data_IF_254528987406
#
_entry.id   IF_254528987406
#
_cell.length_a   1.000
_cell.length_b   1.000
_cell.length_c   1.000
_cell.angle_alpha   90.00
_cell.angle_beta   90.00
_cell.angle_gamma   90.00
#
_symmetry.space_group_name_H-M   'P 1'
#
loop_
_entity.id
_entity.type
_entity.pdbx_description
1 polymer ?
#
# COMPACT_ATOMS: atom_id res chain seq x y z
N UNK A 1 43.93 25.40 40.46
CA UNK A 1 43.07 24.76 40.55
C UNK A 1 41.58 24.41 39.23
N UNK A 2 41.48 24.26 38.17
CA UNK A 2 40.44 23.91 37.09
C UNK A 2 39.09 23.75 37.75
N UNK A 3 38.71 23.91 37.99
CA UNK A 3 36.75 23.39 38.37
C UNK A 3 36.60 22.56 37.17
N UNK A 4 37.17 21.72 37.10
CA UNK A 4 36.03 20.71 36.46
C UNK A 4 34.26 20.46 36.76
N UNK A 5 33.50 21.41 35.93
CA UNK A 5 32.39 21.08 35.42
C UNK A 5 31.96 20.10 35.25
N UNK A 6 31.47 18.77 36.03
CA UNK A 6 30.84 17.52 35.01
C UNK A 6 29.90 17.96 34.19
N UNK A 7 30.34 17.03 33.31
CA UNK A 7 29.48 17.63 31.85
C UNK A 7 28.36 16.57 31.94
N UNK A 8 27.06 17.40 31.90
CA UNK A 8 25.58 17.11 31.99
C UNK A 8 25.17 16.01 31.42
N UNK A 9 24.64 14.41 31.67
CA UNK A 9 24.81 12.92 32.04
C UNK A 9 23.62 13.18 30.49
N UNK A 10 24.24 12.47 29.27
CA UNK A 10 24.35 12.75 27.93
C UNK A 10 23.25 11.44 28.14
N UNK A 11 21.84 12.30 27.54
CA UNK A 11 20.37 11.51 27.97
C UNK A 11 20.41 10.62 26.88
N UNK A 12 19.89 8.99 27.59
CA UNK A 12 19.80 7.97 27.30
C UNK A 12 19.02 7.94 26.04
N UNK A 13 19.32 7.61 24.96
CA UNK A 13 18.11 8.18 23.35
C UNK A 13 16.94 6.54 23.95
N UNK A 14 15.78 7.46 24.08
CA UNK A 14 14.50 6.58 23.74
C UNK A 14 14.64 5.59 22.74
N UNK A 15 14.16 4.35 23.37
CA UNK A 15 14.24 3.59 22.60
C UNK A 15 12.97 2.65 22.38
N UNK A 16 11.91 2.78 21.23
CA UNK A 16 10.90 1.89 20.69
C UNK A 16 11.08 0.60 20.27
N UNK A 17 10.32 -0.62 20.69
CA UNK A 17 10.56 -1.57 20.86
C UNK A 17 8.98 -1.99 20.20
N UNK A 18 9.27 -3.10 19.28
CA UNK A 18 7.77 -4.10 18.49
C UNK A 18 7.05 -2.37 17.96
N UNK A 19 7.85 -1.86 17.19
CA UNK A 19 7.33 -0.68 16.59
C UNK A 19 6.32 -1.12 15.28
N UNK A 20 5.36 -0.75 14.82
CA UNK A 20 4.61 -1.22 13.64
C UNK A 20 5.02 -0.31 12.41
N UNK A 21 5.69 -0.53 11.28
CA UNK A 21 5.83 0.24 10.45
C UNK A 21 4.81 0.22 8.98
N UNK A 22 4.07 1.49 8.76
CA UNK A 22 3.20 1.51 8.18
C UNK A 22 3.25 2.04 7.02
N UNK A 23 4.78 1.79 6.31
CA UNK A 23 4.99 2.30 5.19
C UNK A 23 4.29 1.36 3.97
N UNK A 24 5.17 0.13 4.00
CA UNK A 24 4.82 -0.76 3.07
C UNK A 24 3.54 -1.91 2.96
N UNK A 25 2.85 -2.43 2.48
CA UNK A 25 1.70 -3.39 3.21
C UNK A 25 2.78 -4.59 4.23
N UNK A 26 3.70 -4.86 4.47
CA UNK A 26 4.04 -5.64 4.95
C UNK A 26 3.81 -5.11 6.75
N UNK A 27 2.97 -4.49 7.35
CA UNK A 27 3.06 -3.87 8.21
C UNK A 27 3.99 -4.53 9.62
N UNK A 28 5.47 -3.99 9.50
CA UNK A 28 6.16 -5.24 10.02
C UNK A 28 6.11 -4.42 11.74
N UNK A 29 5.94 -5.60 12.73
CA UNK A 29 5.46 -4.86 13.81
C UNK A 29 6.77 -5.47 15.27
N UNK A 30 8.14 -5.61 14.33
CA UNK A 30 9.30 -6.07 14.89
C UNK A 30 10.68 -4.80 15.04
N UNK A 31 10.09 -3.64 14.74
CA UNK A 31 11.06 -2.91 14.57
C UNK A 31 11.21 -2.34 15.97
N UNK A 32 12.59 -2.47 15.93
CA UNK A 32 13.44 -1.51 16.93
C UNK A 32 13.72 0.26 16.75
N UNK A 33 13.54 0.89 17.34
CA UNK A 33 13.52 2.63 16.83
C UNK A 33 14.19 3.33 17.89
N UNK A 34 14.85 4.00 18.06
CA UNK A 34 15.73 4.84 18.21
C UNK A 34 15.49 6.35 18.44
N UNK A 35 15.33 7.11 18.95
CA UNK A 35 14.86 8.25 19.15
C UNK A 35 16.49 9.15 19.14
N UNK A 36 17.03 10.16 18.20
CA UNK A 36 18.22 10.90 18.38
C UNK A 36 17.71 12.07 18.67
N UNK A 37 18.70 13.12 19.02
CA UNK A 37 18.33 14.41 19.20
C UNK A 37 18.34 14.88 17.69
N UNK A 38 17.95 15.86 17.41
CA UNK A 38 16.27 16.89 18.09
C UNK A 38 15.44 16.44 17.98
N UNK A 39 15.27 15.10 17.68
CA UNK A 39 13.60 13.95 17.17
C UNK A 39 13.54 13.65 15.78
N UNK A 40 15.50 12.90 15.47
CA UNK A 40 14.91 11.87 14.24
C UNK A 40 15.04 10.99 14.88
N UNK A 41 14.80 9.79 13.56
CA UNK A 41 14.40 8.41 13.87
C UNK A 41 15.54 7.31 13.50
N UNK A 42 15.92 6.41 13.93
CA UNK A 42 16.64 5.62 13.34
C UNK A 42 16.70 4.06 13.74
N UNK A 43 16.06 3.85 12.52
CA UNK A 43 16.10 2.17 12.64
C UNK A 43 17.37 1.35 12.62
N UNK A 44 16.85 0.15 14.13
CA UNK A 44 18.27 -0.32 14.57
C UNK A 44 17.96 -2.39 14.12
N UNK A 45 16.78 -2.31 14.19
CA UNK A 45 16.67 -3.86 14.04
C UNK A 45 16.64 -4.18 12.96
N UNK A 46 16.42 -3.84 11.46
CA UNK A 46 16.69 -4.15 10.23
C UNK A 46 17.01 -3.31 9.36
N UNK A 47 17.70 -3.23 8.19
CA UNK A 47 18.07 -2.63 6.85
C UNK A 47 17.60 -2.43 5.57
N UNK A 48 15.67 -2.85 6.16
CA UNK A 48 14.81 -1.92 5.19
C UNK A 48 14.75 -1.06 4.67
N UNK A 49 15.12 -0.65 3.22
CA UNK A 49 15.24 0.88 2.64
C UNK A 49 14.51 1.20 3.12
N UNK A 50 13.20 1.06 2.93
CA UNK A 50 12.10 1.83 3.05
C UNK A 50 11.36 1.95 4.90
N UNK A 51 12.16 1.29 5.42
CA UNK A 51 11.83 2.02 7.19
C UNK A 51 12.84 2.81 7.23
N UNK A 52 14.17 2.40 6.94
CA UNK A 52 15.51 3.44 7.10
C UNK A 52 15.19 4.96 6.62
N UNK A 53 14.55 4.94 5.20
CA UNK A 53 14.53 6.11 4.99
C UNK A 53 13.29 6.85 5.73
N UNK A 54 12.23 5.75 5.65
CA UNK A 54 10.74 6.73 5.88
C UNK A 54 11.32 7.02 7.45
N UNK A 55 11.33 6.62 8.56
CA UNK A 55 11.95 6.96 9.66
C UNK A 55 12.77 7.74 9.92
N UNK A 56 14.16 7.70 8.73
CA UNK A 56 14.59 9.26 9.28
C UNK A 56 14.47 9.98 8.78
N UNK A 57 13.64 10.73 8.38
CA UNK A 57 13.04 11.98 7.68
C UNK A 57 13.10 13.11 8.82
N UNK A 58 13.25 13.54 8.89
CA UNK A 58 13.37 15.06 9.69
C UNK A 58 12.98 16.36 9.09
N UNK A 59 11.25 16.56 8.76
CA UNK A 59 11.32 17.44 8.13
C UNK A 59 11.72 18.82 9.11
N UNK A 60 12.16 19.79 8.36
CA UNK A 60 12.16 21.19 8.60
C UNK A 60 10.64 21.59 8.83
N UNK A 61 10.99 22.19 9.90
CA UNK A 61 9.40 22.77 10.63
C UNK A 61 9.12 23.82 9.20
N UNK A 62 7.53 24.04 9.10
CA UNK A 62 7.00 24.55 7.95
C UNK A 62 5.66 25.14 8.07
N UNK A 63 5.38 26.18 8.10
CA UNK A 63 3.79 26.60 8.40
C UNK A 63 3.34 26.20 6.80
N UNK A 64 1.80 26.10 7.52
CA UNK A 64 0.72 26.07 6.43
C UNK A 64 0.78 27.46 5.13
N UNK A 65 0.15 27.18 3.74
CA UNK A 65 0.78 28.37 3.04
C UNK A 65 -0.71 28.45 2.75
N UNK A 66 -1.00 29.59 1.84
CA UNK A 66 -2.01 30.30 0.77
C UNK A 66 -1.50 30.66 0.04
N UNK A 67 -1.20 30.53 -1.51
CA UNK A 67 -0.97 31.27 -2.23
C UNK A 67 0.41 31.21 -2.37
N UNK A 68 1.55 29.89 -1.49
CA UNK A 68 2.63 30.60 -1.14
C UNK A 68 2.90 31.13 0.14
N UNK A 69 2.07 32.19 0.86
CA UNK A 69 2.36 32.72 1.61
C UNK A 69 1.99 31.47 3.16
N UNK A 70 3.09 32.35 4.01
CA UNK A 70 3.20 31.28 5.45
C UNK A 70 1.61 32.11 6.08
N UNK A 71 1.18 31.34 6.60
CA UNK A 71 0.02 31.88 7.61
C UNK A 71 -0.80 31.16 8.94
N UNK A 72 -1.24 31.14 9.74
CA UNK A 72 -1.67 30.16 11.05
C UNK A 72 -2.50 28.81 10.46
N UNK A 73 -2.43 27.72 10.50
CA UNK A 73 -3.28 26.76 10.71
C UNK A 73 -4.97 27.28 10.14
N UNK A 74 -5.49 27.93 11.50
CA UNK A 74 -6.80 28.22 11.17
C UNK A 74 -7.34 28.85 9.68
N UNK A 75 -5.74 30.04 9.41
CA UNK A 75 -6.34 30.66 7.76
C UNK A 75 -5.97 30.03 7.09
N UNK A 76 -5.28 28.96 6.94
CA UNK A 76 -5.03 27.55 6.25
C UNK A 76 -6.59 27.06 5.82
N UNK A 77 -7.07 26.75 6.86
CA UNK A 77 -8.30 25.82 6.63
C UNK A 77 -9.30 27.00 6.67
N UNK A 78 -9.75 27.75 6.81
CA UNK A 78 -10.81 28.80 6.17
C UNK A 78 -10.63 29.15 4.68
N UNK A 79 -9.25 29.30 4.21
CA UNK A 79 -8.58 29.58 3.00
C UNK A 79 -9.28 28.08 2.08
N UNK A 80 -9.03 26.94 2.38
CA UNK A 80 -8.93 26.06 2.12
C UNK A 80 -10.79 25.67 2.35
N UNK A 81 -11.63 25.47 2.69
CA UNK A 81 -12.72 25.30 3.06
C UNK A 81 -13.78 26.66 2.06
N UNK A 82 -13.02 27.93 1.31
CA UNK A 82 -13.77 28.67 0.56
C UNK A 82 -13.41 28.45 -0.77
N UNK A 83 -11.82 27.68 -1.08
CA UNK A 83 -11.77 27.12 -1.95
C UNK A 83 -12.54 26.18 -2.70
N UNK A 84 -12.69 24.65 -1.55
CA UNK A 84 -13.31 24.25 -1.71
C UNK A 84 -15.14 24.17 -2.20
N UNK A 85 -15.76 25.19 -1.36
CA UNK A 85 -17.17 25.72 -1.78
C UNK A 85 -17.41 26.32 -3.17
N UNK A 86 -16.68 26.97 -3.44
CA UNK A 86 -16.63 27.00 -4.81
C UNK A 86 -16.47 25.93 -6.49
N UNK A 87 -16.08 24.79 -5.37
CA UNK A 87 -15.71 23.25 -6.01
C UNK A 87 -17.24 22.93 -7.24
N UNK A 88 -16.74 22.96 -7.90
CA UNK A 88 -17.80 22.42 -9.27
C UNK A 88 -17.90 20.52 -9.51
N UNK A 89 -16.51 20.13 -9.48
CA UNK A 89 -16.10 18.93 -9.77
C UNK A 89 -14.92 18.69 -9.33
N UNK A 90 -14.97 18.51 -7.86
CA UNK A 90 -14.51 18.55 -6.98
C UNK A 90 -13.22 16.84 -6.86
N UNK A 91 -12.17 17.09 -6.96
CA UNK A 91 -11.62 15.38 -6.29
C UNK A 91 -10.81 15.27 -5.31
N UNK A 92 -11.22 14.11 -4.27
CA UNK A 92 -10.53 14.05 -3.37
C UNK A 92 -9.07 12.84 -3.88
N UNK A 93 -8.18 13.17 -3.76
CA UNK A 93 -7.12 12.28 -4.22
C UNK A 93 -6.28 11.68 -3.75
N UNK A 94 -4.75 11.08 -4.15
CA UNK A 94 -3.63 11.27 -3.00
C UNK A 94 -3.93 10.06 -2.15
N UNK A 95 -4.55 10.35 -0.86
CA UNK A 95 -5.27 9.40 -0.17
C UNK A 95 -4.02 8.32 0.92
N UNK A 96 -2.82 9.19 0.58
CA UNK A 96 -1.73 8.40 1.37
C UNK A 96 -2.14 8.71 3.06
N UNK A 97 -3.20 7.61 3.42
CA UNK A 97 -3.24 7.78 5.06
C UNK A 97 -3.71 6.58 5.73
N UNK A 98 -3.88 7.47 7.04
CA UNK A 98 -4.66 5.71 8.23
C UNK A 98 -6.06 6.08 7.63
N UNK A 99 -7.02 4.85 8.71
CA UNK A 99 -8.21 4.49 8.61
C UNK A 99 -8.95 6.11 9.13
N UNK A 100 -8.69 7.07 10.09
CA UNK A 100 -9.28 7.88 10.73
C UNK A 100 -9.14 9.52 9.52
N UNK A 101 -8.00 9.39 8.76
CA UNK A 101 -7.83 10.39 7.84
C UNK A 101 -8.63 9.79 6.95
N UNK A 102 -8.68 8.77 6.37
CA UNK A 102 -9.45 8.13 5.19
C UNK A 102 -11.26 8.42 5.33
N UNK A 103 -11.59 8.07 6.82
CA UNK A 103 -13.10 8.83 7.14
C UNK A 103 -12.66 10.06 7.41
N UNK A 104 -12.17 11.04 7.33
CA UNK A 104 -12.32 12.57 7.72
C UNK A 104 -12.47 13.16 6.09
N UNK A 105 -11.22 12.34 5.14
CA UNK A 105 -11.41 12.82 3.80
C UNK A 105 -12.83 12.61 2.91
N UNK A 106 -13.17 10.82 3.32
CA UNK A 106 -14.31 10.40 2.44
C UNK A 106 -15.86 11.21 3.53
N UNK A 107 -15.76 11.62 4.56
CA UNK A 107 -16.41 12.51 4.76
C UNK A 107 -16.38 13.72 4.61
N UNK A 108 -15.27 14.29 4.08
CA UNK A 108 -15.09 15.82 3.10
C UNK A 108 -15.77 15.75 1.82
N UNK A 109 -15.14 14.50 1.42
CA UNK A 109 -15.65 14.55 -0.18
C UNK A 109 -17.39 14.05 -0.26
N UNK A 110 -17.82 13.51 0.48
CA UNK A 110 -19.07 13.18 0.44
C UNK A 110 -19.91 14.48 0.85
N UNK A 111 -19.79 15.28 1.58
CA UNK A 111 -20.10 17.35 1.79
C UNK A 111 -20.04 17.81 0.15
N UNK A 112 -19.18 17.46 -0.70
CA UNK A 112 -18.27 18.29 -1.68
C UNK A 112 -19.15 17.34 -2.66
N UNK A 113 -19.55 16.73 -2.74
CA UNK A 113 -20.11 15.54 -3.90
C UNK A 113 -19.04 15.31 -4.55
N UNK A 114 -17.54 14.78 -4.06
CA UNK A 114 -16.48 14.34 -4.57
C UNK A 114 -16.16 13.21 -5.11
N UNK A 115 -15.35 13.13 -6.40
CA UNK A 115 -14.92 12.01 -6.72
C UNK A 115 -14.09 11.34 -5.52
N UNK A 116 -13.93 10.14 -5.30
CA UNK A 116 -12.85 9.81 -4.36
C UNK A 116 -11.97 8.95 -5.39
N UNK A 117 -10.13 8.85 -5.06
CA UNK A 117 -9.68 7.88 -5.11
C UNK A 117 -7.96 7.85 -4.46
N UNK A 118 -7.81 6.71 -4.62
CA UNK A 118 -6.42 6.64 -4.04
C UNK A 118 -5.32 6.99 -4.98
N UNK A 119 -3.73 7.61 -4.84
CA UNK A 119 -2.53 7.71 -6.13
C UNK A 119 -2.48 6.49 -6.55
N UNK A 120 -2.26 5.01 -5.62
CA UNK A 120 -2.18 3.86 -5.98
C UNK A 120 -3.10 2.37 -6.32
N UNK A 121 -4.14 3.70 -6.25
CA UNK A 121 -5.58 2.74 -7.02
C UNK A 121 -4.99 1.77 -8.19
N UNK A 122 -4.55 2.05 -9.29
CA UNK A 122 -4.18 1.01 -10.35
C UNK A 122 -3.87 -0.58 -9.82
N UNK A 123 -2.92 -0.41 -8.87
CA UNK A 123 -2.60 -1.81 -8.23
C UNK A 123 -3.65 -2.34 -8.09
N UNK A 124 -4.72 -1.76 -6.99
CA UNK A 124 -5.12 -2.80 -6.28
C UNK A 124 -6.64 -3.35 -7.09
N UNK A 125 -6.65 -1.89 -7.99
CA UNK A 125 -7.81 -2.44 -9.40
C UNK A 125 -7.55 -3.65 -10.35
N UNK A 126 -6.58 -4.06 -10.51
CA UNK A 126 -5.75 -5.25 -11.28
C UNK A 126 -6.17 -6.47 -10.72
N UNK A 127 -6.17 -6.43 -9.05
CA UNK A 127 -6.94 -7.04 -8.21
C UNK A 127 -8.35 -7.07 -8.23
N UNK A 128 -9.10 -5.76 -7.86
CA UNK A 128 -10.55 -6.00 -7.61
C UNK A 128 -11.32 -6.21 -8.37
N UNK A 129 -10.94 -6.17 -10.10
CA UNK A 129 -11.67 -6.32 -10.99
C UNK A 129 -12.02 -8.22 -11.08
N UNK A 130 -11.27 -8.55 -10.54
CA UNK A 130 -10.94 -10.42 -10.30
C UNK A 130 -11.92 -10.05 -9.69
N UNK A 131 -11.61 -9.89 -8.57
CA UNK A 131 -12.27 -10.49 -6.89
C UNK A 131 -13.75 -10.38 -7.20
N UNK A 132 -14.04 -8.77 -7.93
CA UNK A 132 -15.60 -8.78 -7.88
C UNK A 132 -16.03 -9.68 -8.86
N UNK A 133 -15.66 -9.99 -9.46
CA UNK A 133 -16.16 -11.07 -10.88
C UNK A 133 -16.04 -12.73 -10.25
N UNK A 134 -14.83 -12.74 -10.39
CA UNK A 134 -14.65 -14.44 -9.39
C UNK A 134 -14.85 -14.96 -8.27
N UNK A 135 -14.64 -13.73 -7.29
CA UNK A 135 -13.78 -14.35 -5.76
C UNK A 135 -12.62 -14.85 -5.92
N UNK A 136 -11.79 -14.94 -5.10
CA UNK A 136 -10.50 -16.21 -5.32
C UNK A 136 -10.73 -16.27 -3.90
N UNK A 137 -9.79 -17.72 -3.42
CA UNK A 137 -9.13 -18.04 -2.61
C UNK A 137 -7.64 -17.68 -2.13
N UNK A 138 -8.09 -16.90 -0.97
CA UNK A 138 -6.83 -15.92 -0.22
C UNK A 138 -6.26 -16.57 1.13
N UNK A 139 -5.08 -16.40 1.30
CA UNK A 139 -4.19 -16.73 2.54
C UNK A 139 -3.86 -15.24 3.38
N UNK A 140 -3.56 -15.76 4.77
CA UNK A 140 -2.27 -14.65 5.46
C UNK A 140 -1.30 -14.56 5.51
N UNK A 141 -0.38 -13.56 5.46
CA UNK A 141 0.92 -13.70 5.75
C UNK A 141 1.68 -14.60 7.36
N UNK A 142 0.46 -14.81 8.22
CA UNK A 142 0.64 -16.09 9.16
C UNK A 142 0.75 -17.30 8.65
N UNK A 143 -0.26 -17.72 7.80
CA UNK A 143 -0.53 -19.08 7.36
C UNK A 143 0.41 -19.29 5.95
N UNK A 144 0.90 -18.29 5.22
CA UNK A 144 1.92 -18.23 4.56
C UNK A 144 3.14 -18.87 5.32
N UNK A 145 3.88 -18.30 6.57
CA UNK A 145 4.88 -18.44 7.53
C UNK A 145 4.89 -19.47 8.13
N UNK A 146 3.40 -20.17 8.58
CA UNK A 146 3.44 -21.43 9.48
C UNK A 146 3.07 -22.49 8.34
N UNK A 147 2.25 -22.22 7.75
CA UNK A 147 1.86 -23.48 6.76
C UNK A 147 2.27 -24.09 5.54
N UNK A 148 2.80 -23.19 4.63
CA UNK A 148 2.66 -23.05 3.41
C UNK A 148 4.04 -24.01 3.05
N UNK A 149 4.17 -25.12 2.19
CA UNK A 149 5.29 -25.80 1.73
C UNK A 149 5.56 -25.51 0.29
N UNK A 150 5.15 -24.85 -0.07
CA UNK A 150 5.21 -24.68 -1.98
C UNK A 150 4.94 -23.01 -2.44
N UNK A 151 5.64 -22.13 -1.75
CA UNK A 151 5.37 -20.96 -2.61
C UNK A 151 5.80 -20.35 -3.84
N UNK A 152 4.83 -20.39 -4.70
CA UNK A 152 4.74 -19.95 -6.03
C UNK A 152 4.53 -18.55 -5.94
N UNK A 153 5.84 -17.57 -6.73
CA UNK A 153 6.28 -16.33 -6.78
C UNK A 153 5.78 -16.06 -8.09
N UNK A 154 5.00 -15.34 -8.51
CA UNK A 154 4.74 -15.52 -10.06
C UNK A 154 4.52 -13.73 -10.54
N UNK A 155 5.89 -13.60 -11.22
CA UNK A 155 5.87 -12.38 -11.84
C UNK A 155 7.35 -11.79 -11.12
N UNK A 156 7.67 -10.52 -11.35
CA UNK A 156 8.94 -9.88 -10.56
C UNK A 156 8.60 -9.77 -9.01
N UNK A 157 9.63 -10.05 -8.52
CA UNK A 157 10.07 -10.61 -7.52
C UNK A 157 9.18 -9.19 -6.23
N UNK A 158 8.50 -9.80 -5.63
CA UNK A 158 7.78 -8.90 -4.87
C UNK A 158 8.71 -8.42 -3.69
N UNK A 159 9.56 -8.46 -3.23
CA UNK A 159 10.70 -7.65 -2.55
C UNK A 159 10.96 -6.37 -3.09
N UNK A 160 11.16 -6.28 -3.92
CA UNK A 160 11.15 -4.98 -4.99
C UNK A 160 10.51 -3.95 -4.13
N UNK A 161 8.95 -4.19 -3.92
CA UNK A 161 7.63 -3.46 -3.07
C UNK A 161 8.08 -4.12 -1.67
N UNK A 162 8.09 -5.06 -1.13
CA UNK A 162 7.76 -5.74 0.18
C UNK A 162 9.66 -6.26 0.83
N UNK A 163 10.55 -5.40 1.16
CA UNK A 163 11.81 -5.88 1.33
C UNK A 163 12.14 -6.89 1.94
N UNK A 164 10.89 -6.70 3.17
CA UNK A 164 11.41 -8.00 3.75
C UNK A 164 11.11 -9.04 3.89
N UNK A 165 9.23 -8.96 3.15
CA UNK A 165 9.02 -10.53 2.54
C UNK A 165 9.10 -11.58 2.91
N UNK A 166 10.37 -12.07 2.29
CA UNK A 166 10.94 -13.35 2.54
C UNK A 166 12.19 -13.48 4.06
N UNK A 167 12.88 -12.80 4.21
CA UNK A 167 13.60 -12.80 5.64
C UNK A 167 11.94 -13.19 6.94
N UNK A 168 11.02 -12.05 7.05
CA UNK A 168 10.27 -12.15 8.05
C UNK A 168 8.81 -13.42 7.73
N UNK A 169 8.53 -13.55 6.58
CA UNK A 169 7.40 -14.31 6.43
C UNK A 169 7.55 -15.75 5.74
N UNK A 170 9.04 -15.80 4.70
CA UNK A 170 9.30 -17.56 4.35
C UNK A 170 10.57 -17.99 4.62
N UNK A 171 11.76 -17.75 5.28
CA UNK A 171 12.54 -17.66 5.82
C UNK A 171 12.59 -18.60 6.97
N UNK A 172 11.78 -17.94 8.43
CA UNK A 172 11.83 -18.55 9.43
C UNK A 172 11.04 -20.38 9.24
N UNK A 173 11.35 -21.10 9.76
CA UNK A 173 10.90 -22.77 10.15
C UNK A 173 9.75 -22.90 10.41
N UNK A 174 8.54 -23.05 9.03
CA UNK A 174 7.03 -23.11 9.45
C UNK A 174 6.70 -23.70 10.42
N UNK A 175 5.56 -23.52 11.72
CA UNK A 175 5.71 -24.36 13.10
C UNK A 175 4.74 -25.23 12.93
N UNK A 176 3.86 -25.85 11.61
CA UNK A 176 3.18 -26.60 11.44
C UNK A 176 3.74 -27.61 10.26
N UNK A 177 4.81 -27.67 10.23
CA UNK A 177 5.37 -28.98 9.36
C UNK A 177 6.73 -29.34 10.03
N UNK A 178 6.27 -30.72 10.08
CA UNK A 178 7.34 -31.48 10.57
C UNK A 178 7.78 -33.18 9.71
N UNK A 179 8.77 -33.49 8.88
CA UNK A 179 9.72 -32.28 9.21
C UNK A 179 9.42 -31.20 7.94
N UNK A 180 9.97 -29.74 8.40
CA UNK A 180 10.07 -28.68 7.18
C UNK A 180 10.60 -29.08 6.24
N UNK A 181 9.77 -28.57 4.72
CA UNK A 181 9.54 -28.67 3.64
C UNK A 181 9.72 -27.87 2.73
N UNK A 182 9.62 -27.09 3.19
CA UNK A 182 9.38 -25.40 2.32
C UNK A 182 10.16 -25.13 0.92
N UNK A 183 9.64 -25.22 0.17
CA UNK A 183 10.34 -24.52 -1.45
C UNK A 183 9.51 -23.57 -1.78
N UNK A 184 10.43 -22.91 -2.86
CA UNK A 184 9.94 -21.62 -3.46
C UNK A 184 10.53 -21.80 -4.88
N UNK A 185 9.42 -21.58 -5.37
CA UNK A 185 9.03 -21.70 -6.51
C UNK A 185 9.04 -19.97 -7.55
N UNK A 186 10.04 -19.29 -8.20
CA UNK A 186 9.75 -18.36 -9.23
C UNK A 186 9.04 -18.24 -10.75
N UNK A 187 7.81 -17.92 -10.82
CA UNK A 187 7.16 -18.04 -12.37
C UNK A 187 7.04 -16.40 -13.10
N UNK A 188 8.12 -17.09 -13.90
CA UNK A 188 7.94 -15.76 -15.21
C UNK A 188 9.01 -14.72 -14.17
N UNK A 189 9.71 -14.36 -13.18
CA UNK A 189 10.57 -13.74 -12.57
C UNK A 189 11.62 -14.26 -11.98
N UNK A 190 12.75 -13.25 -11.91
CA UNK A 190 13.99 -13.70 -10.73
C UNK A 190 14.23 -13.10 -9.66
N UNK A 191 14.30 -13.61 -8.50
CA UNK A 191 15.03 -13.44 -6.93
C UNK A 191 15.90 -12.31 -7.23
N UNK A 192 15.76 -11.17 -6.57
CA UNK A 192 16.95 -9.89 -6.36
C UNK A 192 17.60 -10.88 -5.62
N UNK A 193 19.21 -9.87 -5.20
CA UNK A 193 20.59 -10.56 -4.48
C UNK A 193 20.24 -10.74 -2.97
N UNK A 194 18.74 -9.53 -2.44
CA UNK A 194 18.50 -9.62 -1.36
C UNK A 194 17.77 -10.82 -0.73
N UNK A 195 16.82 -11.65 -2.06
CA UNK A 195 15.69 -12.54 -2.01
C UNK A 195 16.73 -13.53 -1.71
N UNK A 196 17.50 -14.06 -2.40
CA UNK A 196 18.78 -14.84 -2.78
C UNK A 196 19.16 -15.57 -1.89
N UNK A 197 19.69 -14.33 -0.96
CA UNK A 197 19.80 -14.42 0.37
C UNK A 197 18.99 -14.74 1.53
N UNK A 198 18.11 -14.24 1.71
CA UNK A 198 17.44 -14.70 2.46
C UNK A 198 16.51 -16.24 2.32
N UNK A 199 16.36 -16.39 1.22
CA UNK A 199 16.26 -17.80 0.94
C UNK A 199 17.48 -19.29 0.74
N UNK A 200 18.66 -18.68 1.47
CA UNK A 200 19.81 -19.51 1.58
C UNK A 200 19.80 -20.73 1.50
N UNK A 201 18.69 -20.95 2.59
CA UNK A 201 18.51 -22.51 3.05
C UNK A 201 17.26 -23.10 2.72
N UNK A 202 16.42 -22.58 1.77
CA UNK A 202 15.49 -23.14 1.17
C UNK A 202 15.30 -23.41 -0.15
N UNK A 203 15.07 -24.53 -0.79
CA UNK A 203 15.12 -25.09 -1.89
C UNK A 203 14.60 -23.80 -3.05
N UNK A 204 15.23 -23.37 -4.11
CA UNK A 204 14.69 -22.28 -4.89
C UNK A 204 14.70 -22.66 -6.45
N UNK A 205 13.50 -22.64 -6.77
CA UNK A 205 13.73 -23.51 -8.62
C UNK A 205 13.32 -21.98 -9.14
N UNK A 206 13.65 -21.29 -10.28
CA UNK A 206 13.59 -20.37 -11.25
C UNK A 206 13.42 -20.78 -12.86
N UNK A 207 11.76 -20.67 -13.16
CA UNK A 207 11.38 -20.74 -14.64
C UNK A 207 11.48 -19.49 -14.79
N UNK A 208 12.86 -19.26 -15.52
CA UNK A 208 12.69 -17.74 -16.46
C UNK A 208 11.60 -17.94 -17.54
N UNK A 209 11.09 -16.94 -17.64
CA UNK A 209 9.93 -16.80 -18.90
C UNK A 209 9.79 -15.55 -18.98
N UNK A 210 9.04 -15.17 -20.14
CA UNK A 210 8.88 -13.94 -20.25
C UNK A 210 7.73 -12.79 -19.25
N UNK A 211 8.40 -11.95 -18.76
CA UNK A 211 7.07 -11.34 -17.68
C UNK A 211 6.18 -10.55 -17.87
N UNK A 212 5.86 -10.54 -19.53
CA UNK A 212 4.72 -10.08 -19.64
C UNK A 212 3.86 -10.86 -20.10
N UNK A 213 4.22 -12.49 -20.11
CA UNK A 213 3.35 -13.67 -20.40
C UNK A 213 3.46 -14.39 -18.84
N UNK A 214 2.96 -13.44 -17.73
CA UNK A 214 2.73 -14.94 -16.31
C UNK A 214 1.43 -15.15 -16.48
N UNK A 215 0.44 -14.49 -17.19
CA UNK A 215 -0.65 -14.88 -17.74
C UNK A 215 -1.10 -16.47 -18.28
N UNK A 216 0.06 -16.59 -19.48
CA UNK A 216 0.47 -17.74 -20.15
C UNK A 216 0.90 -18.83 -19.40
N UNK A 217 2.00 -18.46 -18.56
CA UNK A 217 2.26 -19.96 -17.71
C UNK A 217 1.52 -20.21 -16.98
N UNK A 218 0.81 -19.42 -16.23
CA UNK A 218 -0.04 -19.74 -14.99
C UNK A 218 -1.04 -20.41 -16.07
N UNK A 219 -1.60 -20.32 -16.97
CA UNK A 219 -2.13 -21.06 -17.34
C UNK A 219 -2.11 -22.70 -18.13
N UNK A 220 -0.94 -22.76 -18.46
CA UNK A 220 -0.49 -23.57 -18.97
C UNK A 220 -0.07 -24.37 -18.05
N UNK A 221 0.48 -23.97 -16.38
CA UNK A 221 0.53 -24.64 -15.53
C UNK A 221 -1.13 -25.48 -15.02
N UNK A 222 -1.87 -24.35 -14.87
CA UNK A 222 -3.43 -24.59 -14.93
C UNK A 222 -3.64 -26.31 -15.62
N UNK A 223 -3.11 -25.98 -16.88
CA UNK A 223 -3.67 -27.15 -17.85
C UNK A 223 -2.87 -28.35 -17.64
N UNK A 224 -2.07 -28.30 -17.43
CA UNK A 224 -0.87 -29.17 -16.74
C UNK A 224 -1.41 -29.90 -15.22
N UNK A 225 -1.87 -29.27 -14.67
CA UNK A 225 -2.97 -29.31 -13.06
C UNK A 225 -4.12 -30.96 -13.61
N UNK A 226 -4.61 -30.29 -14.90
CA UNK A 226 -5.85 -31.25 -14.86
C UNK A 226 -5.69 -31.59 -16.27
N UNK A 227 -4.66 -32.21 -17.12
CA UNK A 227 -4.36 -33.10 -17.95
C UNK A 227 -2.75 -33.30 -18.39
N UNK A 228 -2.23 -33.61 -17.52
CA UNK A 228 -0.50 -34.30 -17.54
C UNK A 228 -0.03 -34.73 -18.70
N UNK A 229 -0.84 -35.33 -19.73
CA UNK A 229 -0.50 -35.99 -20.45
C UNK A 229 -0.17 -35.03 -21.97
N UNK A 230 -0.96 -33.84 -21.40
CA UNK A 230 -1.04 -32.79 -22.89
C UNK A 230 -0.45 -31.26 -22.38
N UNK A 231 0.62 -31.29 -21.59
CA UNK A 231 1.44 -30.24 -21.16
C UNK A 231 2.34 -29.99 -21.76
N UNK A 232 2.14 -28.39 -22.45
CA UNK A 232 3.06 -27.69 -22.64
C UNK A 232 4.19 -26.56 -22.55
N UNK A 233 4.96 -25.74 -23.53
CA UNK A 233 5.58 -24.82 -23.07
C UNK A 233 4.78 -23.77 -22.86
N UNK A 234 4.57 -22.33 -22.23
CA UNK A 234 4.44 -21.08 -22.69
C UNK A 234 5.49 -20.03 -21.99
N UNK A 235 5.57 -18.73 -22.16
CA UNK A 235 6.38 -18.08 -22.33
C UNK A 235 7.77 -18.21 -22.17
N UNK A 236 8.15 -18.87 -22.77
CA UNK A 236 9.79 -19.12 -23.13
C UNK A 236 10.04 -20.58 -22.16
N UNK A 237 8.61 -20.96 -20.78
CA UNK A 237 9.15 -22.25 -20.15
C UNK A 237 9.05 -23.67 -21.21
N UNK A 238 10.04 -24.29 -20.57
CA UNK A 238 9.62 -25.34 -21.41
C UNK A 238 8.34 -26.14 -20.76
N UNK A 239 7.88 -27.18 -21.27
CA UNK A 239 7.13 -28.23 -21.45
C UNK A 239 7.27 -29.08 -20.13
N UNK A 240 8.33 -29.81 -19.80
CA UNK A 240 9.14 -30.13 -18.71
C UNK A 240 9.07 -29.49 -17.80
N UNK A 241 9.60 -28.59 -17.49
CA UNK A 241 9.74 -27.38 -15.93
C UNK A 241 8.06 -27.12 -15.75
N UNK A 242 7.56 -27.17 -16.74
CA UNK A 242 6.14 -26.87 -16.48
C UNK A 242 5.60 -28.04 -15.68
N UNK A 243 5.70 -28.95 -16.41
CA UNK A 243 5.16 -30.46 -15.84
C UNK A 243 5.75 -30.46 -14.60
N UNK A 244 6.65 -30.26 -14.39
CA UNK A 244 7.85 -30.99 -12.99
C UNK A 244 7.08 -29.89 -12.21
N UNK A 245 7.22 -28.23 -12.26
CA UNK A 245 5.95 -27.82 -11.46
C UNK A 245 5.06 -27.78 -10.89
N UNK A 246 3.97 -28.41 -12.11
CA UNK A 246 2.59 -29.03 -11.69
C UNK A 246 2.69 -30.07 -10.65
N UNK A 247 3.84 -31.08 -10.91
CA UNK A 247 3.78 -32.38 -10.06
C UNK A 247 3.94 -32.11 -9.06
N UNK A 248 4.60 -30.73 -8.26
CA UNK A 248 5.40 -30.54 -7.14
C UNK A 248 3.78 -29.71 -6.58
N UNK A 249 3.27 -28.68 -6.91
CA UNK A 249 2.07 -28.62 -7.04
C UNK A 249 0.76 -29.07 -6.59
N UNK A 250 0.91 -30.44 -7.81
CA UNK A 250 -0.09 -31.45 -7.02
C UNK A 250 0.13 -32.57 -5.41
N UNK A 251 1.65 -32.68 -5.43
CA UNK A 251 2.03 -33.00 -4.23
C UNK A 251 2.31 -31.96 -2.63
N UNK A 252 2.11 -30.66 -2.92
CA UNK A 252 2.22 -29.94 -2.50
C UNK A 252 1.07 -30.02 -1.08
N UNK A 253 1.25 -29.78 0.40
CA UNK A 253 0.05 -29.86 1.24
C UNK A 253 -0.36 -28.42 1.31
N UNK A 254 0.24 -27.51 1.42
CA UNK A 254 -0.27 -26.29 1.34
C UNK A 254 0.18 -25.07 0.19
N UNK A 255 -0.14 -24.87 -1.20
CA UNK A 255 0.64 -24.10 -1.52
C UNK A 255 0.16 -22.82 -1.59
N UNK A 256 0.84 -21.53 -1.62
CA UNK A 256 0.45 -20.39 -1.69
C UNK A 256 1.33 -19.84 -3.35
N UNK A 257 0.18 -19.19 -4.08
CA UNK A 257 0.25 -18.29 -5.07
C UNK A 257 0.84 -16.41 -4.89
N UNK A 258 1.78 -16.28 -4.56
CA UNK A 258 1.95 -14.85 -4.56
C UNK A 258 2.50 -14.05 -5.72
N UNK A 259 1.76 -12.76 -5.32
CA UNK A 259 1.84 -11.99 -6.48
C UNK A 259 1.98 -10.44 -6.39
N UNK A 260 2.43 -9.72 -7.11
CA UNK A 260 1.98 -7.81 -6.53
C UNK A 260 1.77 -7.51 -7.77
N UNK A 261 0.95 -7.59 -8.13
CA UNK A 261 -0.15 -6.20 -8.97
C UNK A 261 -0.24 -5.52 -9.66
N UNK A 262 0.74 -4.62 -9.04
CA UNK A 262 1.68 -3.30 -8.79
C UNK A 262 2.62 -3.27 -9.70
N UNK A 263 3.12 -4.28 -9.96
CA UNK A 263 4.67 -4.65 -10.32
C UNK A 263 4.34 -5.21 -11.71
N UNK A 264 3.22 -5.98 -12.26
CA UNK A 264 3.12 -6.31 -13.81
C UNK A 264 2.90 -4.93 -14.51
N UNK A 265 3.91 -4.88 -15.79
CA UNK A 265 4.16 -4.05 -16.41
C UNK A 265 2.80 -4.28 -17.97
N UNK A 266 2.14 -5.23 -17.66
CA UNK A 266 0.73 -4.96 -19.00
C UNK A 266 -0.23 -4.16 -18.50
N UNK A 267 -0.53 -3.10 -19.47
CA UNK A 267 -1.91 -2.27 -19.35
C UNK A 267 -3.00 -3.63 -18.61
N UNK A 268 -3.24 -4.56 -18.88
CA UNK A 268 -3.94 -5.18 -18.41
C UNK A 268 -4.04 -6.69 -17.93
N UNK A 269 -3.32 -5.87 -16.76
CA UNK A 269 -2.36 -7.03 -15.78
C UNK A 269 -3.80 -7.87 -15.07
N UNK A 270 -4.99 -7.54 -14.65
CA UNK A 270 -6.02 -7.72 -14.21
C UNK A 270 -6.27 -9.29 -15.06
N UNK A 271 -6.27 -9.78 -16.42
CA UNK A 271 -6.31 -10.77 -17.08
C UNK A 271 -5.26 -11.57 -16.80
N UNK A 272 -3.64 -11.10 -16.34
CA UNK A 272 -2.75 -11.81 -16.04
C UNK A 272 -3.39 -12.29 -14.14
N UNK A 273 -3.92 -11.48 -13.21
CA UNK A 273 -4.27 -11.68 -12.54
C UNK A 273 -5.60 -12.72 -12.09
N UNK A 274 -6.44 -12.54 -13.22
CA UNK A 274 -7.68 -13.73 -13.52
C UNK A 274 -6.85 -15.21 -14.04
N UNK A 275 -5.75 -15.18 -14.97
CA UNK A 275 -5.33 -16.80 -14.93
C UNK A 275 -4.32 -17.18 -13.48
N UNK A 276 -4.41 -15.98 -12.72
CA UNK A 276 -3.22 -17.04 -11.30
C UNK A 276 -4.33 -17.39 -10.50
N UNK A 277 -5.55 -16.41 -9.64
CA UNK A 277 -6.33 -16.54 -9.58
C UNK A 277 -7.47 -18.07 -10.00
N UNK A 278 -7.28 -18.07 -11.81
CA UNK A 278 -7.98 -19.76 -12.01
C UNK A 278 -6.94 -20.31 -11.82
N UNK A 279 -5.40 -20.40 -11.42
CA UNK A 279 -4.77 -21.59 -11.22
C UNK A 279 -5.07 -21.77 -9.53
N UNK A 280 -5.04 -20.97 -9.20
CA UNK A 280 -5.36 -21.54 -7.67
C UNK A 280 -6.37 -22.47 -7.71
N UNK A 281 -7.73 -21.54 -8.39
CA UNK A 281 -9.26 -22.76 -8.06
C UNK A 281 -8.97 -23.84 -8.32
N UNK A 282 -7.81 -24.50 -9.62
CA UNK A 282 -7.55 -25.63 -10.25
C UNK A 282 -6.95 -26.38 -9.66
N UNK A 283 -5.94 -25.99 -8.67
CA UNK A 283 -4.66 -26.59 -8.03
C UNK A 283 -5.32 -27.05 -6.64
N UNK A 284 -6.74 -26.31 -6.19
CA UNK A 284 -7.31 -26.92 -5.06
C UNK A 284 -8.61 -28.03 -5.68
N UNK A 285 -8.76 -28.59 -6.43
CA UNK A 285 -8.87 -30.08 -6.91
C UNK A 285 -7.85 -31.07 -6.84
N UNK A 286 -6.82 -30.49 -6.44
CA UNK A 286 -6.04 -31.89 -6.11
C UNK A 286 -4.84 -31.67 -4.90
N UNK A 287 -4.82 -30.51 -4.35
CA UNK A 287 -4.22 -29.55 -3.01
C UNK A 287 -5.20 -28.56 -2.25
N UNK A 288 -4.18 -28.22 -1.23
CA UNK A 288 -4.57 -26.91 -0.74
C UNK A 288 -3.71 -26.08 -1.05
N UNK A 289 -4.55 -24.81 -2.33
CA UNK A 289 -3.62 -23.83 -2.61
C UNK A 289 -4.46 -22.55 -2.38
N UNK A 290 -3.75 -21.58 -2.10
CA UNK A 290 -4.62 -20.02 -1.92
C UNK A 290 -3.56 -19.00 -2.36
N UNK A 291 -4.14 -17.74 -2.83
CA UNK A 291 -3.08 -16.62 -3.62
C UNK A 291 -3.48 -15.90 -1.87
N UNK A 292 -2.00 -14.96 -2.57
CA UNK A 292 -1.55 -13.84 -1.64
C UNK A 292 -0.88 -12.87 -2.25
N UNK A 293 -2.55 -12.25 -2.88
CA UNK A 293 -1.85 -10.37 -3.80
C UNK A 293 -1.36 -9.98 -2.48
N UNK A 294 -0.01 -9.10 -2.72
CA UNK A 294 0.85 -8.31 -2.13
C UNK A 294 0.30 -6.87 -2.55
N UNK A 295 0.10 -5.91 -1.64
CA UNK A 295 -0.07 -4.92 -1.49
C UNK A 295 0.01 -3.75 -0.36
N UNK A 296 -0.85 -2.12 -0.34
CA UNK A 296 -1.05 -1.94 0.78
C UNK A 296 0.33 -0.80 0.83
N UNK A 297 0.95 -0.47 0.27
CA UNK A 297 1.36 0.67 0.20
C UNK A 297 0.64 1.93 0.17
N UNK A 298 1.25 2.98 1.29
CA UNK A 298 0.08 4.12 1.51
C UNK A 298 -1.10 3.60 2.27
N UNK A 299 -1.11 2.95 2.64
CA UNK A 299 -2.37 2.29 3.46
C UNK A 299 -3.22 2.35 2.51
N UNK A 300 -3.35 1.55 1.09
CA UNK A 300 -4.27 1.75 -0.19
C UNK A 300 -4.98 1.12 0.14
N UNK A 301 -4.94 -0.51 0.88
CA UNK A 301 -5.82 -1.60 1.48
C UNK A 301 -7.00 -0.80 1.78
N UNK A 302 -6.29 -0.12 3.25
CA UNK A 302 -7.04 0.55 4.27
C UNK A 302 -8.29 1.58 3.84
N UNK A 303 -7.66 2.16 3.16
CA UNK A 303 -8.38 3.37 2.42
C UNK A 303 -9.61 2.80 1.60
N UNK A 304 -9.39 1.79 0.85
CA UNK A 304 -10.66 0.67 -0.16
C UNK A 304 -11.43 0.63 0.72
N UNK A 305 -10.89 -0.45 1.80
CA UNK A 305 -11.46 -0.88 3.05
C UNK A 305 -12.56 0.31 3.42
N UNK A 306 -12.41 1.39 3.80
CA UNK A 306 -12.86 2.51 4.39
C UNK A 306 -13.93 2.88 3.42
N UNK A 307 -13.36 3.14 2.36
CA UNK A 307 -14.52 3.18 1.30
C UNK A 307 -15.93 2.32 1.08
N UNK A 308 -15.38 0.94 1.21
CA UNK A 308 -16.43 -0.14 0.90
C UNK A 308 -17.30 -0.28 2.64
N UNK A 309 -16.77 -0.05 3.62
CA UNK A 309 -17.97 -0.10 4.29
C UNK A 309 -18.51 0.98 4.44
N UNK A 310 -18.56 2.12 4.25
CA UNK A 310 -18.58 3.36 4.03
C UNK A 310 -20.27 3.34 3.40
N UNK A 311 -19.98 2.99 2.05
CA UNK A 311 -20.56 3.03 0.65
C UNK A 311 -21.13 2.20 0.13
N UNK A 312 -20.59 0.93 0.51
CA UNK A 312 -20.51 -0.07 0.02
C UNK A 312 -20.04 -0.79 -1.96
N UNK A 313 -19.52 0.33 -2.00
CA UNK A 313 -18.75 0.56 -3.01
C UNK A 313 -17.17 0.48 -2.83
N UNK A 314 -16.03 0.36 -3.74
CA UNK A 314 -14.50 0.79 -3.70
C UNK A 314 -14.42 2.21 -3.83
N UNK A 315 -12.92 2.20 -3.72
CA UNK A 315 -12.94 3.53 -4.33
C UNK A 315 -13.18 3.89 -6.03
N UNK A 316 -12.78 4.93 -6.53
CA UNK A 316 -13.55 5.45 -7.77
C UNK A 316 -14.68 5.30 -7.88
N UNK A 317 -14.57 6.56 -7.01
CA UNK A 317 -16.54 6.74 -6.61
C UNK A 317 -16.77 8.10 -6.74
N UNK A 318 -17.33 8.77 -7.14
CA UNK A 318 -18.27 9.79 -7.22
C UNK A 318 -19.52 9.45 -6.18
N UNK A 319 -19.71 10.66 -5.41
CA UNK A 319 -20.39 10.60 -4.35
C UNK A 319 -21.28 12.12 -4.73
N UNK A 320 -21.22 12.39 -5.38
CA UNK A 320 -22.07 13.67 -6.40
C UNK A 320 -23.77 12.87 -6.09
N UNK A 321 -24.67 13.57 -6.11
CA UNK A 321 -26.06 13.66 -6.03
C UNK A 321 -26.45 12.35 -5.28
N UNK A 322 -25.75 12.53 -3.82
CA UNK A 322 -26.96 11.54 -2.25
C UNK A 322 -26.74 10.33 -2.34
N UNK A 323 -26.40 9.81 -3.68
CA UNK A 323 -26.18 8.09 -3.50
C UNK A 323 -24.54 7.59 -4.62
N UNK A 324 -23.60 7.19 -3.66
CA UNK A 324 -22.26 6.51 -4.47
C UNK A 324 -22.65 6.16 -5.62
N UNK A 325 -21.63 6.42 -6.99
CA UNK A 325 -21.85 6.09 -8.28
C UNK A 325 -20.39 6.03 -8.44
N UNK A 326 -20.17 4.21 -8.32
CA UNK A 326 -18.90 3.52 -8.47
C UNK A 326 -18.46 3.27 -10.11
N UNK A 327 -17.91 3.52 -10.64
CA UNK A 327 -17.13 3.60 -12.34
C UNK A 327 -15.41 3.42 -12.12
N UNK A 328 -15.04 1.76 -11.99
CA UNK A 328 -13.63 1.71 -12.10
C UNK A 328 -12.84 2.61 -13.11
N UNK A 329 -13.25 2.72 -14.25
CA UNK A 329 -12.83 4.09 -15.62
C UNK A 329 -12.76 5.05 -15.46
N UNK A 330 -14.15 5.37 -15.09
CA UNK A 330 -14.64 6.73 -15.13
C UNK A 330 -13.79 7.84 -13.78
N UNK A 331 -14.16 7.32 -12.83
CA UNK A 331 -13.45 7.68 -11.38
C UNK A 331 -11.84 7.54 -10.96
N UNK A 332 -11.33 7.13 -12.12
CA UNK A 332 -9.80 6.75 -11.53
C UNK A 332 -9.14 8.39 -11.45
N UNK A 333 -8.61 8.53 -10.91
CA UNK A 333 -7.71 9.69 -10.39
C UNK A 333 -7.17 10.65 -11.39
N UNK A 334 -6.15 9.84 -12.02
CA UNK A 334 -5.70 10.59 -13.01
C UNK A 334 -6.49 11.05 -14.15
N UNK A 335 -7.87 10.12 -15.03
CA UNK A 335 -8.42 10.39 -15.59
C UNK A 335 -9.23 11.39 -15.09
N UNK A 336 -10.07 11.87 -13.81
CA UNK A 336 -10.88 12.69 -13.60
C UNK A 336 -10.43 13.81 -13.22
N UNK A 337 -8.78 14.06 -12.97
CA UNK A 337 -7.91 14.80 -12.94
C UNK A 337 -8.19 15.75 -14.55
N UNK A 338 -8.41 15.31 -15.45
CA UNK A 338 -8.03 16.38 -16.31
C UNK A 338 -9.98 16.89 -16.31
N UNK A 339 -10.31 16.70 -15.65
CA UNK A 339 -12.10 17.27 -15.45
C UNK A 339 -12.42 18.10 -14.40
N UNK A 340 -11.56 17.67 -13.19
CA UNK A 340 -11.53 18.05 -11.99
C UNK A 340 -11.00 19.61 -12.08
N UNK A 341 -11.78 20.74 -11.47
CA UNK A 341 -11.49 21.75 -11.31
C UNK A 341 -10.68 22.22 -9.98
N UNK A 342 -10.81 21.42 -8.79
CA UNK A 342 -10.03 21.42 -7.61
C UNK A 342 -9.33 20.18 -7.42
N UNK A 343 -8.32 20.10 -6.77
CA UNK A 343 -8.04 18.35 -6.33
C UNK A 343 -7.53 18.94 -4.80
N UNK A 344 -8.21 18.31 -4.26
CA UNK A 344 -7.58 17.72 -2.53
C UNK A 344 -6.77 16.53 -2.64
N UNK A 345 -5.20 16.98 -2.34
CA UNK A 345 -4.34 15.98 -2.32
C UNK A 345 -3.90 15.64 -0.86
N UNK A 346 -4.26 14.24 -0.49
CA UNK A 346 -3.80 13.86 0.87
C UNK A 346 -2.58 12.78 0.99
N UNK A 347 -1.54 13.41 0.96
CA UNK A 347 -0.08 12.25 1.19
C UNK A 347 0.51 12.37 2.53
N UNK A 348 -0.10 11.78 3.89
CA UNK A 348 0.59 11.37 4.61
C UNK A 348 2.02 10.66 5.01
N UNK A 349 1.95 9.59 4.47
CA UNK A 349 3.63 8.80 4.67
C UNK A 349 4.72 9.12 3.90
N UNK A 350 4.42 10.48 2.31
CA UNK A 350 5.41 10.69 2.11
C UNK A 350 5.12 12.28 1.09
N UNK A 351 6.34 12.97 1.11
CA UNK A 351 6.41 14.34 0.52
C UNK A 351 6.54 14.39 -1.30
N UNK A 352 6.63 12.71 -2.25
CA UNK A 352 6.23 12.60 -3.67
C UNK A 352 5.27 12.80 -3.78
N UNK A 353 4.80 13.95 -4.36
CA UNK A 353 3.32 14.36 -5.12
C UNK A 353 3.62 14.00 -6.57
N UNK A 354 2.69 13.87 -7.55
CA UNK A 354 2.62 14.11 -8.85
C UNK A 354 2.74 15.32 -9.63
N UNK A 355 3.04 15.57 -10.58
CA UNK A 355 2.74 16.85 -10.98
C UNK A 355 1.17 17.04 -11.29
N UNK A 356 0.51 18.39 -11.10
CA UNK A 356 -0.77 18.89 -11.13
C UNK A 356 -0.85 19.33 -12.80
N UNK A 357 -2.32 18.96 -13.01
CA UNK A 357 -2.40 20.07 -14.52
C UNK A 357 -2.16 21.47 -14.80
N UNK A 358 -1.56 21.93 -15.27
CA UNK A 358 -1.49 23.56 -14.94
C UNK A 358 -2.45 23.97 -14.92
N UNK A 359 -2.67 25.16 -13.86
CA UNK A 359 -3.85 25.69 -13.85
C UNK A 359 -5.16 25.42 -12.98
N UNK A 360 -4.65 23.90 -12.26
CA UNK A 360 -5.50 23.13 -11.39
C UNK A 360 -5.07 23.59 -10.18
N UNK A 361 -6.53 24.13 -9.62
CA UNK A 361 -6.77 24.74 -7.93
C UNK A 361 -6.34 23.27 -7.55
N UNK A 362 -4.84 23.65 -6.01
CA UNK A 362 -5.01 21.77 -5.73
C UNK A 362 -5.21 22.69 -3.89
N UNK A 363 -5.64 21.80 -3.05
CA UNK A 363 -5.57 21.88 -1.52
C UNK A 363 -4.87 20.49 -1.21
N UNK A 364 -3.36 20.75 -1.03
CA UNK A 364 -2.35 19.70 -0.19
C UNK A 364 -2.31 19.24 1.19
N UNK A 365 -3.06 18.57 1.36
CA UNK A 365 -1.73 18.09 2.79
C UNK A 365 -1.19 16.86 2.86
N UNK A 366 0.12 17.14 2.80
CA UNK A 366 1.47 16.62 3.29
C UNK A 366 2.15 17.31 4.03
N UNK A 367 3.29 16.13 4.52
CA UNK A 367 4.57 16.24 5.39
C UNK A 367 5.63 17.52 5.36
N UNK A 368 5.79 18.31 5.61
CA UNK A 368 6.49 19.19 5.65
C UNK A 368 8.21 19.07 4.86
N UNK A 369 8.58 19.51 3.94
CA UNK A 369 9.08 19.50 2.74
C UNK A 369 8.85 18.84 1.07
N UNK A 370 7.70 18.61 1.19
CA UNK A 370 7.06 18.44 0.20
C UNK A 370 7.11 19.98 -1.05
N UNK A 371 7.74 19.04 -1.75
CA UNK A 371 8.10 19.85 -2.86
C UNK A 371 7.05 20.18 -4.33
N UNK A 372 6.34 21.09 -4.50
CA UNK A 372 5.39 21.25 -5.71
C UNK A 372 5.80 21.83 -6.88
N UNK A 373 5.50 21.28 -8.29
CA UNK A 373 6.29 22.58 -9.64
C UNK A 373 5.53 23.73 -9.63
N UNK A 374 4.15 23.39 -9.46
CA UNK A 374 3.54 24.56 -8.98
C UNK A 374 2.55 25.00 -7.45
N UNK A 375 2.57 25.98 -6.80
CA UNK A 375 2.40 26.44 -5.52
C UNK A 375 0.78 25.88 -5.84
N UNK A 376 0.67 25.13 -4.71
CA UNK A 376 -0.73 24.89 -4.48
C UNK A 376 -1.58 25.87 -3.60
N UNK A 377 -2.78 25.85 -4.34
CA UNK A 377 -3.61 26.95 -3.35
C UNK A 377 -3.79 26.96 -2.10
N UNK A 378 -3.69 26.14 -1.22
CA UNK A 378 -3.26 25.83 0.06
C UNK A 378 -2.68 24.44 0.40
N UNK A 379 -1.48 25.00 0.85
CA UNK A 379 -0.79 23.86 1.39
C UNK A 379 -0.95 23.63 3.03
N UNK A 380 -0.87 22.80 3.72
CA UNK A 380 -1.11 22.23 5.09
C UNK A 380 -0.18 21.30 5.41
N UNK A 381 0.89 21.62 6.10
CA UNK A 381 1.82 20.17 6.49
C UNK A 381 1.47 19.36 7.90
N UNK A 382 1.16 18.10 7.46
CA UNK A 382 0.59 17.11 8.38
C UNK A 382 1.92 16.17 8.77
N UNK A 383 0.88 15.61 10.34
CA UNK A 383 1.98 14.51 10.46
C UNK A 383 2.01 12.91 9.58
N UNK A 384 3.29 12.20 9.98
CA UNK A 384 3.11 10.86 9.43
C UNK A 384 2.58 9.95 10.11
N UNK A 385 1.69 9.36 9.48
CA UNK A 385 0.90 8.50 10.96
C UNK A 385 2.06 7.32 11.02
N UNK A 386 1.94 6.79 12.72
CA UNK A 386 2.55 6.21 13.24
C UNK A 386 4.69 6.62 13.16
N UNK A 387 4.43 7.73 13.01
CA UNK A 387 5.93 8.87 13.76
C UNK A 387 5.43 10.03 14.13
N UNK A 388 4.34 10.53 13.97
CA UNK A 388 3.77 11.88 14.41
C UNK A 388 2.26 11.93 15.61
N UNK A 389 1.77 10.67 15.45
CA UNK A 389 0.83 10.51 15.64
C UNK A 389 0.13 9.34 15.76
N UNK A 390 -0.45 8.40 16.79
CA UNK A 390 -1.14 6.45 16.69
C UNK A 390 -2.29 6.78 15.39
N UNK A 391 -1.94 5.78 14.87
CA UNK A 391 -2.78 5.23 13.55
C UNK A 391 -2.97 4.01 13.24
N UNK A 392 -3.82 3.78 12.53
CA UNK A 392 -4.39 2.45 12.11
C UNK A 392 -4.14 2.15 10.52
N UNK A 393 -3.58 1.00 10.40
CA UNK A 393 -3.36 0.69 8.97
C UNK A 393 -4.02 -0.68 8.97
N UNK A 394 -4.26 -1.18 7.68
CA UNK A 394 -4.24 -2.14 6.89
C UNK A 394 -2.92 -3.24 6.50
N UNK A 395 -2.85 -4.25 6.62
CA UNK A 395 -2.00 -5.42 6.34
C UNK A 395 -1.95 -5.86 4.34
N UNK A 396 -1.55 -5.93 3.64
CA UNK A 396 -1.70 -6.76 2.71
C UNK A 396 -2.77 -7.49 2.69
N UNK A 397 -2.82 -8.70 3.20
CA UNK A 397 -3.81 -9.33 3.69
C UNK A 397 -4.81 -9.28 3.87
N UNK A 398 -5.02 -7.56 4.07
CA UNK A 398 -6.70 -7.32 4.11
C UNK A 398 -6.99 -7.58 5.37
N UNK A 399 -7.07 -8.25 6.14
CA UNK A 399 -7.59 -8.68 7.04
C UNK A 399 -7.17 -7.99 8.44
N UNK A 400 -5.81 -8.53 8.44
CA UNK A 400 -4.94 -7.38 9.44
C UNK A 400 -5.15 -5.64 9.40
N UNK A 401 -6.20 -5.40 11.22
CA UNK A 401 -5.98 -3.40 10.84
C UNK A 401 -4.54 -3.85 11.87
N UNK A 402 -3.72 -2.90 11.99
CA UNK A 402 -2.39 -3.01 12.69
C UNK A 402 -2.41 -1.19 13.37
N UNK A 403 -2.08 -1.54 14.66
CA UNK A 403 -1.86 0.05 15.35
C UNK A 403 -0.65 0.37 15.37
N UNK A 404 0.05 1.31 14.73
CA UNK A 404 0.98 1.88 14.84
C UNK A 404 0.89 3.32 15.84
N UNK A 405 2.28 3.38 16.82
CA UNK A 405 2.25 4.29 18.12
C UNK A 405 2.79 5.59 17.64
N UNK A 406 2.50 6.93 18.17
CA UNK A 406 3.12 8.06 17.43
C UNK A 406 4.46 7.76 18.61
N UNK A 407 5.35 8.17 18.00
CA UNK A 407 6.96 8.08 18.17
C UNK A 407 7.71 9.48 18.70
N UNK A 408 7.05 10.08 18.35
CA UNK A 408 7.72 11.45 18.22
C UNK A 408 6.54 12.43 18.00
N UNK A 409 6.39 13.91 18.43
CA UNK A 409 6.29 14.93 18.90
C UNK A 409 7.04 16.12 18.15
N UNK A 410 6.32 16.23 16.82
CA UNK A 410 6.73 17.67 16.12
C UNK A 410 6.24 18.45 15.75
N UNK A 411 4.77 19.26 16.68
CA UNK A 411 3.99 19.71 16.64
C UNK A 411 2.92 19.83 15.35
N UNK A 412 3.55 18.93 14.72
CA UNK A 412 2.65 18.74 13.48
C UNK A 412 0.76 18.22 13.58
N UNK A 413 0.26 18.87 13.13
CA UNK A 413 -1.56 18.11 13.33
C UNK A 413 -1.43 17.08 12.19
N UNK A 414 -2.01 16.25 13.31
CA UNK A 414 -2.90 14.83 12.06
C UNK A 414 -3.80 15.43 10.71
N UNK A 415 -3.97 14.57 10.05
CA UNK A 415 -4.93 14.86 8.89
C UNK A 415 -5.78 14.70 9.06
N UNK A 416 -6.33 13.42 9.60
CA UNK A 416 -7.95 13.57 10.06
C UNK A 416 -8.43 15.18 11.03
N UNK A 417 -7.79 15.42 11.60
CA UNK A 417 -7.93 16.84 12.40
C UNK A 417 -8.52 18.10 11.48
N UNK A 418 -7.23 18.00 10.34
CA UNK A 418 -7.04 19.07 9.70
C UNK A 418 -8.52 18.95 8.79
N UNK A 419 -8.72 17.66 8.06
CA UNK A 419 -9.47 17.57 7.23
C UNK A 419 -11.09 17.43 8.37
N UNK A 420 -10.98 17.41 9.02
CA UNK A 420 -12.29 17.57 9.93
C UNK A 420 -12.57 18.99 9.76
N UNK A 421 -11.67 19.49 10.34
CA UNK A 421 -11.33 21.07 10.43
C UNK A 421 -12.03 21.93 9.12
N UNK A 422 -11.55 21.69 8.35
CA UNK A 422 -11.99 21.76 6.55
C UNK A 422 -13.16 21.82 6.17
N UNK A 423 -13.68 20.22 6.35
CA UNK A 423 -15.34 20.37 6.66
C UNK A 423 -16.17 21.15 7.56
N UNK A 424 -16.17 21.32 8.57
CA UNK A 424 -16.34 22.40 9.24
C UNK A 424 -16.48 23.89 8.91
N UNK A 425 -15.18 24.12 8.61
CA UNK A 425 -15.59 25.67 7.95
C UNK A 425 -16.17 26.18 6.16
N UNK A 426 -16.62 24.34 5.78
CA UNK A 426 -17.46 24.50 4.67
C UNK A 426 -18.96 25.24 4.85
N UNK A 427 -19.67 25.80 4.28
CA UNK A 427 -20.97 26.63 4.50
C UNK A 427 -22.00 25.48 5.07
N UNK A 428 -23.16 26.00 5.86
CA UNK A 428 -23.88 24.25 5.59
C UNK A 428 -24.69 24.82 4.51
N UNK A 429 -25.10 23.84 3.85
CA UNK A 429 -26.67 23.67 2.99
C UNK A 429 -27.40 24.53 3.45
N UNK A 430 -28.02 25.33 2.71
CA UNK A 430 -29.21 25.99 3.10
C UNK A 430 -30.36 24.55 2.83
N UNK A 431 -31.16 24.57 4.02
CA UNK A 431 -31.87 23.28 3.74
C UNK A 431 -33.02 23.56 2.32
N UNK A 432 -33.03 22.39 1.94
CA UNK A 432 -33.70 22.28 0.41
C UNK A 432 -34.81 22.58 1.24
N UNK A 433 -35.36 23.47 0.15
CA UNK A 433 -36.95 24.12 0.71
C UNK A 433 -38.40 23.23 -0.34
#
# INVERSE_FOLDING_TARGET
>A
MASERPTPPVARPVVHRDVVCPFCGLGCDDLTVEEEPPSTLAVRSTDCPVARDRFSRTPSAEPPRVAGVAVPLAEAVEAAAAVLAAAQAPLVAGLGTDVDGARAALSLAERLGAVVDHALSDGLYRNLAVLQRTGWIATTLAELRNRCDLLLVAGPDPAALHPRLFERWVAPTPAFQTPPSREVAFLCGEPLDATRTALSRIPVTVLPGDPAKIGDAAAALAAALAEPSRVSGAAGIAAGDIAVLAERLRKARYAVVAWAAAAFASPHADLTVERLVGLVRDANRHTRCAGLPLAGYDNVVGVNQVCTWRFGVPLRTSLAGGVPLHDPHRFAWMRYADVADTVVWVSAFRPEVPTFSAGQTVVALAPPGTVFTDEPAVFIPIGTPGIDHPAQVFRSDTVVALRARGLIDRGLPDGATVLKAIATALPQEAPAC
#
